data_IF_345891537135
#
_entry.id   IF_345891537135
#
_cell.length_a   1.000
_cell.length_b   1.000
_cell.length_c   1.000
_cell.angle_alpha   90.00
_cell.angle_beta   90.00
_cell.angle_gamma   90.00
#
_symmetry.space_group_name_H-M   'P 1'
#
loop_
_entity.id
_entity.type
_entity.pdbx_description
1 polymer ?
#
# COMPACT_ATOMS: atom_id res chain seq x y z
N UNK A 1 29.64 14.54 2.19
CA UNK A 1 29.70 15.64 1.13
C UNK A 1 29.54 15.42 0.16
N UNK A 2 30.27 14.49 -1.24
CA UNK A 2 30.73 13.62 -2.59
C UNK A 2 29.12 12.82 -2.45
N UNK A 3 28.70 12.01 -1.46
CA UNK A 3 28.26 11.02 -1.67
C UNK A 3 26.62 11.16 -1.66
N UNK A 4 26.82 12.67 -1.03
CA UNK A 4 24.49 12.87 -2.00
C UNK A 4 24.82 13.24 -3.28
N UNK A 5 25.53 14.27 -3.23
CA UNK A 5 25.64 14.89 -4.53
C UNK A 5 25.16 14.04 -6.04
N UNK A 6 26.53 12.67 -5.47
CA UNK A 6 26.20 11.31 -6.49
C UNK A 6 25.03 10.34 -6.71
N UNK A 7 23.96 10.49 -5.12
CA UNK A 7 23.00 9.95 -5.02
C UNK A 7 22.03 10.70 -5.60
N UNK A 8 21.95 11.69 -5.53
CA UNK A 8 21.23 12.97 -5.97
C UNK A 8 21.39 12.74 -7.69
N UNK A 9 22.40 12.98 -8.47
CA UNK A 9 22.52 12.54 -10.10
C UNK A 9 22.08 11.66 -10.46
N UNK A 10 22.59 9.82 -9.54
CA UNK A 10 21.58 9.08 -10.28
C UNK A 10 20.56 8.83 -9.75
N UNK A 11 19.85 9.46 -8.68
CA UNK A 11 18.13 9.61 -8.89
C UNK A 11 17.86 9.80 -10.01
N UNK A 12 18.43 11.34 -10.32
CA UNK A 12 17.09 12.57 -11.11
C UNK A 12 17.60 11.50 -12.50
N UNK A 13 19.29 10.72 -12.81
CA UNK A 13 19.19 10.36 -13.98
C UNK A 13 18.56 8.77 -14.25
N UNK A 14 18.16 7.99 -13.24
CA UNK A 14 17.05 7.33 -13.41
C UNK A 14 15.39 7.81 -13.33
N UNK A 15 15.11 9.40 -13.35
CA UNK A 15 14.09 9.89 -13.94
C UNK A 15 13.02 9.38 -12.33
N UNK A 16 13.85 9.23 -11.08
CA UNK A 16 12.86 9.27 -9.38
C UNK A 16 12.18 10.63 -9.72
N UNK A 17 11.24 10.83 -8.91
CA UNK A 17 10.30 11.74 -9.02
C UNK A 17 11.20 12.83 -7.94
N UNK A 18 11.09 13.95 -8.30
CA UNK A 18 11.64 15.56 -7.23
C UNK A 18 11.77 14.76 -5.74
N UNK A 19 10.57 14.89 -5.19
CA UNK A 19 9.75 14.89 -4.09
C UNK A 19 10.52 13.46 -3.25
N UNK A 20 10.82 12.08 -3.97
CA UNK A 20 11.70 10.83 -3.52
C UNK A 20 12.89 11.47 -3.41
N UNK A 21 13.82 12.33 -4.30
CA UNK A 21 14.71 12.44 -3.90
C UNK A 21 15.06 13.15 -2.81
N UNK A 22 14.35 14.69 -2.37
CA UNK A 22 14.39 15.49 -1.81
C UNK A 22 13.61 15.18 -0.21
N UNK A 23 13.28 14.04 0.21
CA UNK A 23 12.89 13.22 1.17
C UNK A 23 14.18 12.14 1.49
N UNK A 24 15.15 11.41 0.70
CA UNK A 24 16.11 10.97 0.61
C UNK A 24 17.13 11.60 1.14
N UNK A 25 17.43 12.88 0.36
CA UNK A 25 18.01 13.78 0.73
C UNK A 25 18.34 14.77 2.09
N UNK A 26 16.74 14.88 2.96
CA UNK A 26 16.50 14.79 4.42
C UNK A 26 16.83 13.69 5.15
N UNK A 27 16.77 12.14 4.77
CA UNK A 27 16.89 11.27 5.69
C UNK A 27 18.85 11.04 5.67
N UNK A 28 19.40 11.28 4.43
CA UNK A 28 20.41 11.76 4.35
C UNK A 28 21.76 12.11 5.36
N UNK A 29 20.92 13.74 5.45
CA UNK A 29 21.26 14.58 6.52
C UNK A 29 20.91 14.10 7.36
N UNK A 30 19.69 13.31 7.97
CA UNK A 30 19.88 13.09 9.52
C UNK A 30 20.75 11.75 10.04
N UNK A 31 21.12 10.79 8.60
CA UNK A 31 22.19 9.86 9.05
C UNK A 31 23.57 10.53 9.20
N UNK A 32 23.70 11.83 8.40
CA UNK A 32 25.33 12.61 8.61
C UNK A 32 25.10 12.85 10.04
N UNK A 33 23.94 13.37 10.74
CA UNK A 33 23.66 13.98 12.15
C UNK A 33 24.19 12.76 12.77
N UNK A 34 23.84 11.48 12.56
CA UNK A 34 23.81 10.45 13.85
C UNK A 34 22.89 10.07 14.19
N UNK A 35 21.36 10.23 12.96
CA UNK A 35 20.40 9.70 13.56
C UNK A 35 20.33 8.18 13.24
N UNK A 36 20.28 7.47 14.13
CA UNK A 36 19.98 5.86 13.95
C UNK A 36 18.41 5.01 13.41
N UNK A 37 17.35 5.97 13.29
CA UNK A 37 16.42 5.86 13.65
C UNK A 37 15.57 4.79 14.67
N UNK A 38 17.01 4.46 15.87
CA UNK A 38 16.14 3.62 16.83
C UNK A 38 15.32 4.61 18.26
N UNK A 39 14.11 4.02 18.69
CA UNK A 39 13.14 4.26 19.46
C UNK A 39 13.83 4.23 20.84
N UNK A 40 14.37 4.72 21.69
CA UNK A 40 14.35 4.00 22.86
C UNK A 40 13.37 3.76 23.96
N UNK A 41 13.23 3.41 24.76
CA UNK A 41 11.92 2.34 25.19
C UNK A 41 11.97 3.53 26.78
N UNK A 42 12.99 4.33 26.91
CA UNK A 42 12.95 5.45 28.01
C UNK A 42 11.80 6.65 26.75
N UNK A 43 12.02 6.94 25.70
CA UNK A 43 11.86 8.33 24.87
C UNK A 43 10.16 7.97 24.87
N UNK A 44 9.52 6.76 24.88
CA UNK A 44 8.30 6.48 24.72
C UNK A 44 7.26 6.03 25.98
N UNK A 45 6.27 5.81 26.21
CA UNK A 45 5.27 5.36 26.88
C UNK A 45 4.30 4.62 26.41
N UNK A 46 3.53 3.47 27.24
CA UNK A 46 2.62 2.43 26.69
C UNK A 46 0.80 3.34 26.28
N UNK A 47 0.84 3.28 25.45
CA UNK A 47 -0.58 3.85 24.84
C UNK A 47 -1.72 3.24 25.36
N UNK A 48 -2.48 3.39 26.69
CA UNK A 48 -3.84 2.43 27.32
C UNK A 48 -4.82 3.31 26.77
N UNK A 49 -6.13 2.84 26.68
CA UNK A 49 -7.26 2.81 27.02
C UNK A 49 -7.28 3.48 25.13
N UNK A 50 -7.32 2.48 24.74
CA UNK A 50 -7.47 2.46 22.78
C UNK A 50 -9.26 1.65 22.60
N UNK A 51 -9.75 2.90 22.17
CA UNK A 51 -11.10 2.71 21.25
C UNK A 51 -11.27 1.62 20.60
N UNK A 52 -11.99 0.75 21.11
CA UNK A 52 -12.30 -0.28 20.04
C UNK A 52 -13.19 -0.27 18.67
N UNK A 53 -13.22 -0.93 17.53
CA UNK A 53 -14.04 -0.05 16.63
C UNK A 53 -15.22 -1.31 16.73
N UNK A 54 -15.05 -2.74 17.58
CA UNK A 54 -16.43 -3.39 18.19
C UNK A 54 -17.73 -2.23 18.58
N UNK A 55 -17.26 -0.99 19.64
CA UNK A 55 -18.18 -0.60 20.35
C UNK A 55 -18.98 0.88 19.65
N UNK A 56 -17.87 0.97 17.97
CA UNK A 56 -18.42 1.46 17.14
C UNK A 56 -19.40 1.45 16.55
N UNK A 57 -20.92 2.00 15.97
CA UNK A 57 -21.86 1.92 15.26
C UNK A 57 -22.27 2.53 14.40
N UNK A 58 -22.58 2.57 12.94
CA UNK A 58 -23.27 4.01 12.39
C UNK A 58 -24.28 3.75 11.27
N UNK A 59 -25.16 4.52 11.57
CA UNK A 59 -26.16 4.15 10.27
C UNK A 59 -25.81 3.92 9.35
N UNK A 60 -26.55 3.18 8.42
CA UNK A 60 -26.44 2.62 6.55
C UNK A 60 -25.63 4.02 5.83
N UNK A 61 -26.60 5.28 6.18
CA UNK A 61 -26.26 6.24 5.03
C UNK A 61 -24.74 6.88 5.46
N UNK A 62 -24.81 6.83 6.91
CA UNK A 62 -23.06 7.34 7.10
C UNK A 62 -22.08 6.44 6.31
N UNK A 63 -22.44 5.16 6.39
CA UNK A 63 -21.44 4.08 6.02
C UNK A 63 -21.07 4.64 3.98
N UNK A 64 -22.41 4.46 3.66
CA UNK A 64 -22.51 5.00 1.96
C UNK A 64 -21.52 6.58 1.91
N UNK A 65 -21.76 6.89 2.58
CA UNK A 65 -21.42 8.33 2.07
C UNK A 65 -19.79 8.17 2.52
N UNK A 66 -19.62 7.80 3.65
CA UNK A 66 -18.14 7.81 3.80
C UNK A 66 -17.94 6.79 2.55
N UNK A 67 -17.98 5.78 2.52
CA UNK A 67 -17.57 4.66 1.16
C UNK A 67 -17.21 5.34 -0.40
N UNK A 68 -18.68 6.88 -0.38
CA UNK A 68 -18.16 7.45 -1.65
C UNK A 68 -17.08 8.21 -1.68
N UNK A 69 -16.56 8.92 -0.50
CA UNK A 69 -15.30 9.41 -0.34
C UNK A 69 -14.03 8.61 -0.26
N UNK A 70 -14.03 7.29 0.01
CA UNK A 70 -13.46 6.55 0.23
C UNK A 70 -12.42 5.90 -1.30
N UNK A 71 -10.68 5.60 -1.11
CA UNK A 71 -10.34 5.14 -2.25
C UNK A 71 -9.49 4.06 -1.18
N UNK A 72 -9.39 2.08 -1.05
CA UNK A 72 -9.14 1.63 -0.66
C UNK A 72 -7.55 0.81 -1.64
N UNK A 73 -6.51 1.45 -1.05
CA UNK A 73 -5.43 1.57 -1.12
C UNK A 73 -4.43 0.22 -0.69
N UNK A 74 -3.80 -0.71 -1.38
CA UNK A 74 -3.20 -2.14 -1.06
C UNK A 74 -1.52 -2.00 -1.35
N UNK A 75 -1.05 -2.16 -0.33
CA UNK A 75 0.13 -2.53 -0.32
C UNK A 75 0.69 -3.55 -0.99
N UNK A 76 1.46 -3.93 -1.87
CA UNK A 76 1.86 -4.51 -2.90
C UNK A 76 3.15 -4.99 -3.49
N UNK A 77 4.32 -3.80 -2.97
CA UNK A 77 5.60 -4.05 -3.56
C UNK A 77 6.17 -4.85 -3.22
N UNK A 78 6.16 -5.65 -2.29
CA UNK A 78 7.09 -6.51 -1.70
C UNK A 78 6.96 -8.16 -1.90
N UNK A 79 8.28 -8.44 -2.18
CA UNK A 79 8.19 -9.87 -2.84
C UNK A 79 8.27 -10.67 -1.46
N UNK A 80 8.02 -12.08 -1.90
CA UNK A 80 7.85 -13.36 -1.10
C UNK A 80 9.29 -14.02 -0.86
N UNK A 81 10.01 -12.95 -0.91
CA UNK A 81 11.49 -13.56 -0.89
C UNK A 81 11.50 -14.06 0.27
N UNK A 82 11.64 -14.20 1.31
CA UNK A 82 11.77 -14.97 2.92
C UNK A 82 11.30 -16.12 2.81
N UNK A 83 10.21 -16.24 1.09
CA UNK A 83 9.57 -17.75 1.05
C UNK A 83 9.50 -18.00 -0.06
N UNK A 84 11.08 -17.80 -0.41
CA UNK A 84 11.13 -18.16 -1.81
C UNK A 84 10.83 -17.99 -3.03
N UNK A 85 9.82 -16.87 -2.84
CA UNK A 85 9.12 -16.24 -3.96
C UNK A 85 10.17 -15.58 -4.99
N UNK A 86 9.53 -15.56 -6.25
CA UNK A 86 10.11 -14.51 -7.13
C UNK A 86 9.18 -13.65 -7.23
N UNK A 87 7.81 -13.83 -7.35
CA UNK A 87 6.66 -12.74 -7.36
C UNK A 87 6.58 -11.87 -6.41
N UNK A 88 5.00 -11.40 -6.50
CA UNK A 88 4.54 -10.86 -5.54
C UNK A 88 3.97 -11.30 -4.32
N UNK A 89 3.72 -11.36 -3.29
CA UNK A 89 3.43 -11.91 -2.19
C UNK A 89 1.78 -12.10 -2.43
N UNK A 90 1.10 -11.63 -2.84
CA UNK A 90 -0.15 -11.27 -2.86
C UNK A 90 -1.04 -12.35 -3.73
N UNK A 91 -0.03 -13.09 -5.00
CA UNK A 91 -0.45 -13.93 -5.41
C UNK A 91 -0.06 -15.29 -4.84
N UNK A 92 0.46 -15.58 -3.89
CA UNK A 92 0.12 -17.01 -2.84
C UNK A 92 -1.03 -17.32 -3.11
N UNK A 93 -1.22 -18.52 -3.34
CA UNK A 93 -2.42 -19.53 -2.97
C UNK A 93 -2.56 -19.46 -1.20
N UNK A 94 -4.00 -19.50 -0.82
CA UNK A 94 -4.39 -19.18 0.68
C UNK A 94 -5.72 -19.92 1.09
N UNK A 95 -6.23 -20.12 -0.18
CA UNK A 95 -7.41 -21.19 0.24
C UNK A 95 -7.99 -21.74 -0.60
N UNK A 96 -8.36 -22.81 -0.93
CA UNK A 96 -8.96 -23.64 -1.96
C UNK A 96 -9.07 -22.90 -3.15
N UNK A 97 -7.67 -22.55 -3.88
CA UNK A 97 -7.04 -22.52 -5.43
C UNK A 97 -7.27 -20.71 -5.25
N UNK A 98 -7.67 -20.04 -4.22
CA UNK A 98 -7.65 -18.53 -4.02
C UNK A 98 -6.24 -17.76 -3.77
N UNK A 99 -5.86 -16.73 -4.06
CA UNK A 99 -4.61 -16.10 -3.82
C UNK A 99 -5.03 -14.77 -2.58
N UNK A 100 -4.25 -14.28 -2.14
CA UNK A 100 -4.25 -12.96 -1.22
C UNK A 100 -5.01 -12.06 -1.98
N UNK A 101 -4.49 -11.88 -3.48
CA UNK A 101 -5.15 -11.46 -4.46
C UNK A 101 -6.84 -11.34 -5.15
N UNK A 102 -7.03 -12.37 -5.09
CA UNK A 102 -8.28 -13.02 -5.18
C UNK A 102 -9.39 -12.66 -3.93
N UNK A 103 -8.81 -12.62 -2.79
CA UNK A 103 -9.76 -12.54 -1.65
C UNK A 103 -9.74 -11.52 -1.46
N UNK A 104 -8.60 -10.05 -1.84
CA UNK A 104 -9.24 -8.69 -1.88
C UNK A 104 -10.16 -8.08 -2.97
N UNK A 105 -10.13 -8.93 -4.31
CA UNK A 105 -11.31 -8.31 -5.25
C UNK A 105 -12.77 -9.02 -4.47
N UNK A 106 -12.61 -10.57 -4.29
CA UNK A 106 -14.06 -10.26 -3.34
C UNK A 106 -14.71 -9.90 -2.19
N UNK A 107 -13.76 -9.20 -1.13
CA UNK A 107 -13.64 -7.93 -0.61
C UNK A 107 -14.43 -6.87 -0.94
N UNK A 108 -13.71 -6.60 -2.09
CA UNK A 108 -14.00 -4.77 -2.31
C UNK A 108 -15.50 -5.41 -3.15
N UNK A 109 -15.55 -6.22 -4.03
CA UNK A 109 -16.98 -6.95 -5.07
C UNK A 109 -17.94 -6.59 -3.61
N UNK A 110 -17.68 -7.65 -2.33
CA UNK A 110 -19.03 -7.72 -1.12
C UNK A 110 -19.04 -5.94 -1.06
N UNK A 111 -17.96 -5.48 -1.13
CA UNK A 111 -18.41 -3.68 -0.24
C UNK A 111 -18.63 -2.96 -1.30
N UNK A 112 -18.63 -3.16 -1.97
CA UNK A 112 -19.60 -2.21 -3.71
C UNK A 112 -20.90 -2.74 -3.13
N UNK A 113 -21.34 -3.95 -3.31
CA UNK A 113 -22.58 -4.50 -3.74
C UNK A 113 -23.33 -4.25 -1.95
N UNK A 114 -22.81 -4.85 -1.34
CA UNK A 114 -23.33 -4.23 0.25
C UNK A 114 -24.03 -2.80 0.42
N UNK A 115 -22.72 -1.43 0.05
CA UNK A 115 -22.96 -0.10 0.14
C UNK A 115 -23.59 0.18 -0.84
N UNK A 116 -23.76 -0.50 -2.19
CA UNK A 116 -23.93 0.14 -3.26
C UNK A 116 -23.23 1.45 -3.75
N UNK A 117 -22.01 1.42 -3.77
CA UNK A 117 -20.85 2.41 -3.66
C UNK A 117 -19.81 1.66 -4.68
N UNK A 118 -19.23 2.54 -5.65
CA UNK A 118 -18.46 1.72 -6.31
C UNK A 118 -17.06 2.34 -5.84
N UNK A 119 -16.74 2.29 -4.56
CA UNK A 119 -15.50 2.11 -3.70
C UNK A 119 -14.24 2.13 -4.70
N UNK A 120 -12.79 2.84 -5.37
CA UNK A 120 -12.49 2.41 -5.71
C UNK A 120 -11.14 1.93 -4.99
N UNK A 121 -10.44 0.53 -5.48
CA UNK A 121 -9.46 -0.25 -5.34
C UNK A 121 -8.24 0.22 -6.16
N UNK A 122 -6.94 0.35 -5.36
CA UNK A 122 -5.29 0.71 -6.15
C UNK A 122 -4.44 -0.15 -5.44
N UNK A 123 -3.36 -0.70 -6.27
CA UNK A 123 -2.51 -1.23 -5.77
C UNK A 123 -0.72 -0.65 -5.75
N UNK A 124 -0.38 -0.45 -4.50
CA UNK A 124 1.05 0.05 -4.57
C UNK A 124 2.01 -0.85 -4.92
N UNK A 125 1.97 -1.02 -5.68
CA UNK A 125 2.98 -2.18 -6.63
C UNK A 125 4.64 -1.17 -6.81
N UNK A 126 5.42 -2.19 -6.62
CA UNK A 126 6.72 -2.24 -7.38
C UNK A 126 6.97 -2.27 -8.62
N UNK A 127 8.04 -2.02 -8.97
CA UNK A 127 8.71 -2.44 -10.27
C UNK A 127 8.83 -4.32 -10.58
N UNK A 128 8.92 -4.98 -9.26
CA UNK A 128 8.76 -6.41 -9.34
C UNK A 128 7.68 -6.89 -9.49
N UNK A 129 6.83 -6.31 -9.12
CA UNK A 129 5.20 -6.86 -8.44
C UNK A 129 4.27 -6.37 -9.29
N UNK A 130 4.31 -5.27 -10.40
CA UNK A 130 3.24 -4.14 -10.82
C UNK A 130 2.71 -5.00 -12.62
N UNK A 131 3.72 -6.01 -12.95
CA UNK A 131 3.18 -6.68 -14.43
C UNK A 131 2.30 -8.09 -13.33
N UNK A 132 3.38 -8.89 -13.25
CA UNK A 132 2.60 -9.69 -12.62
C UNK A 132 0.95 -9.35 -12.16
N UNK A 133 0.57 -8.52 -10.85
CA UNK A 133 -0.12 -7.84 -10.25
C UNK A 133 -1.67 -7.72 -11.56
N UNK A 134 -1.16 -6.93 -12.31
CA UNK A 134 -1.91 -6.30 -13.56
C UNK A 134 -2.26 -7.94 -14.55
N UNK A 135 -1.32 -8.92 -14.49
CA UNK A 135 -2.00 -10.29 -15.36
C UNK A 135 -2.79 -10.68 -14.53
N UNK A 136 -2.69 -11.08 -13.20
CA UNK A 136 -3.89 -11.65 -12.54
C UNK A 136 -4.94 -11.07 -12.23
N UNK A 137 -5.03 -9.46 -12.38
CA UNK A 137 -5.97 -8.59 -12.26
C UNK A 137 -6.81 -8.72 -13.51
N UNK A 138 -6.61 -9.10 -14.60
CA UNK A 138 -6.87 -8.60 -16.22
C UNK A 138 -8.45 -9.76 -16.27
N UNK A 139 -8.05 -10.93 -14.94
CA UNK A 139 -9.36 -11.59 -15.44
C UNK A 139 -11.16 -10.67 -14.40
N UNK A 140 -10.50 -9.90 -14.11
CA UNK A 140 -11.13 -8.96 -12.82
C UNK A 140 -11.91 -7.68 -13.96
N UNK A 141 -13.08 -7.81 -15.14
CA UNK A 141 -13.53 -6.61 -16.11
C UNK A 141 -14.27 -5.80 -15.40
N UNK A 142 -15.27 -6.13 -13.98
CA UNK A 142 -15.67 -5.16 -13.02
C UNK A 142 -14.74 -4.59 -12.04
N UNK A 143 -13.75 -4.36 -11.72
CA UNK A 143 -12.58 -4.14 -10.84
C UNK A 143 -12.27 -2.45 -11.43
N UNK A 144 -12.13 -2.18 -12.49
CA UNK A 144 -11.84 -0.76 -13.06
C UNK A 144 -12.85 0.24 -12.97
N UNK A 145 -12.29 1.41 -12.62
CA UNK A 145 -13.12 2.26 -12.60
C UNK A 145 -12.34 3.59 -13.35
N UNK A 146 -13.40 4.04 -14.28
CA UNK A 146 -12.89 5.09 -15.11
C UNK A 146 -11.91 5.85 -15.10
N UNK A 147 -10.62 6.36 -15.25
CA UNK A 147 -10.03 7.82 -14.95
C UNK A 147 -9.15 6.99 -13.33
N UNK A 148 -9.27 6.08 -13.03
CA UNK A 148 -8.65 5.50 -11.72
C UNK A 148 -7.63 4.33 -12.10
N UNK A 149 -6.27 4.42 -12.33
CA UNK A 149 -5.65 3.12 -11.94
C UNK A 149 -5.99 1.97 -10.96
N UNK A 150 -5.59 0.60 -11.52
CA UNK A 150 -5.22 -0.56 -11.02
C UNK A 150 -4.06 -0.46 -10.36
#
# INVERSE_FOLDING_TARGET
>A
MEGLQIAKARMSRAGVPQQAIDVFENFYHQLEHGATGLIPESDILPLDNVDRVADLSFDRATMQDAARRTVVIKLNGGLGASMGMECAKSLLEVAEGETFLDIIVEQMRHLRADLGVNTPLMFMNSFRTQDDTLAALAKYEDLPIEGIPL
#
